data_IF_583645086933
#
_entry.id   IF_583645086933
#
_cell.length_a   1.000
_cell.length_b   1.000
_cell.length_c   1.000
_cell.angle_alpha   90.00
_cell.angle_beta   90.00
_cell.angle_gamma   90.00
#
_symmetry.space_group_name_H-M   'P 1'
#
loop_
_entity.id
_entity.type
_entity.pdbx_description
1 polymer ?
#
# COMPACT_ATOMS: atom_id res chain seq x y z
N UNK A 1 -10.30 4.56 -15.89
CA UNK A 1 -10.68 4.62 -14.83
C UNK A 1 -10.08 4.00 -14.21
N UNK A 2 -10.35 3.86 -12.84
CA UNK A 2 -9.52 2.83 -12.30
C UNK A 2 -10.85 2.01 -11.76
N UNK A 3 -10.75 0.54 -11.41
CA UNK A 3 -12.47 0.42 -10.26
C UNK A 3 -11.91 -0.27 -9.20
N UNK A 4 -10.79 -0.15 -8.56
CA UNK A 4 -10.11 -0.30 -7.73
C UNK A 4 -9.32 -1.44 -6.80
N UNK A 5 -9.78 -2.41 -8.08
CA UNK A 5 -9.85 -4.14 -7.94
C UNK A 5 -8.37 -4.59 -8.18
N UNK A 6 -7.63 -3.30 -8.55
CA UNK A 6 -5.93 -3.68 -8.38
C UNK A 6 -5.23 -5.34 -9.33
N UNK A 7 -6.10 -5.64 -10.51
CA UNK A 7 -5.58 -6.97 -10.59
C UNK A 7 -3.95 -6.92 -11.70
N UNK A 8 -3.63 -8.05 -11.98
CA UNK A 8 -2.65 -8.11 -12.18
C UNK A 8 -1.80 -7.05 -13.21
N UNK A 9 -0.54 -5.87 -12.05
CA UNK A 9 -0.11 -4.92 -13.49
C UNK A 9 -1.34 -3.77 -13.34
N UNK A 10 -2.41 -3.52 -12.47
CA UNK A 10 -3.49 -2.38 -12.14
C UNK A 10 -2.41 -1.66 -11.15
N UNK A 11 -2.56 -0.40 -11.06
CA UNK A 11 -2.03 -0.01 -9.86
C UNK A 11 -3.10 0.14 -8.71
N UNK A 12 -2.60 0.27 -7.41
CA UNK A 12 -2.96 0.06 -6.73
C UNK A 12 -3.48 1.84 -6.14
N UNK A 13 -4.92 1.97 -5.60
CA UNK A 13 -4.97 3.63 -5.91
C UNK A 13 -6.02 3.99 -4.72
N UNK A 14 -5.51 5.44 -4.38
CA UNK A 14 -6.26 5.63 -3.34
C UNK A 14 -8.16 5.89 -3.64
N UNK A 15 -9.00 5.49 -2.60
CA UNK A 15 -10.40 6.08 -3.12
C UNK A 15 -10.97 6.48 -1.89
N UNK A 16 -11.35 7.41 -1.52
CA UNK A 16 -13.05 7.77 -0.86
C UNK A 16 -13.62 6.73 -0.20
N UNK A 17 -13.45 6.75 1.22
CA UNK A 17 -14.17 5.36 1.97
C UNK A 17 -15.93 5.70 2.30
N UNK A 18 -16.61 4.65 0.83
CA UNK A 18 -18.09 4.67 1.48
C UNK A 18 -18.65 4.02 1.69
N UNK A 19 -17.53 2.39 2.38
CA UNK A 19 -18.19 1.48 3.49
C UNK A 19 -18.87 0.50 2.70
N UNK A 20 -19.51 0.56 1.15
CA UNK A 20 -19.75 -0.56 0.65
C UNK A 20 -19.17 -1.38 -0.37
N UNK A 21 -18.32 -0.48 -0.81
CA UNK A 21 -17.32 -1.42 -2.44
C UNK A 21 -15.92 -2.01 -1.89
N UNK A 22 -16.55 -3.23 -2.01
CA UNK A 22 -15.06 -4.48 -1.91
C UNK A 22 -14.29 -4.29 -2.68
N UNK A 23 -14.45 -3.80 -4.11
CA UNK A 23 -12.98 -3.45 -4.92
C UNK A 23 -11.84 -2.88 -4.18
N UNK A 24 -12.51 -1.86 -3.35
CA UNK A 24 -11.40 -0.62 -2.87
C UNK A 24 -10.64 -1.43 -1.11
N UNK A 25 -11.36 -2.65 -0.70
CA UNK A 25 -10.66 -3.60 0.72
C UNK A 25 -9.60 -3.91 0.19
N UNK A 26 -9.10 -4.31 1.27
CA UNK A 26 -7.56 -4.46 1.39
C UNK A 26 -7.41 -5.65 2.57
N UNK A 27 -7.06 -6.60 2.47
CA UNK A 27 -6.71 -7.62 3.50
C UNK A 27 -5.44 -7.11 4.20
N UNK A 28 -5.24 -6.99 5.38
CA UNK A 28 -4.06 -6.56 5.88
C UNK A 28 -3.29 -8.20 6.42
N UNK A 29 -2.39 -9.35 6.01
CA UNK A 29 -2.53 -10.27 6.07
C UNK A 29 -0.43 -10.29 7.30
N UNK A 30 -0.64 -10.43 8.27
CA UNK A 30 0.53 -10.44 8.99
C UNK A 30 1.41 -11.59 8.45
N UNK A 31 2.44 -11.31 7.94
CA UNK A 31 3.18 -12.40 8.03
C UNK A 31 4.92 -12.59 8.88
N UNK A 32 4.99 -12.39 8.93
CA UNK A 32 5.84 -12.09 11.04
C UNK A 32 5.94 -10.47 11.51
N UNK A 33 5.47 -10.85 13.03
CA UNK A 33 5.17 -9.89 13.71
C UNK A 33 6.28 -8.82 14.07
N UNK A 34 7.56 -10.03 14.21
CA UNK A 34 8.77 -9.40 15.22
C UNK A 34 9.42 -8.86 13.88
N UNK A 35 9.25 -9.24 12.84
CA UNK A 35 9.78 -8.20 11.50
C UNK A 35 9.14 -6.99 10.86
N UNK A 36 7.93 -6.87 11.22
CA UNK A 36 6.83 -6.12 11.19
C UNK A 36 6.12 -6.57 9.43
N UNK A 37 6.65 -7.65 9.04
CA UNK A 37 6.54 -7.99 7.49
C UNK A 37 4.58 -8.48 7.26
N UNK A 38 4.28 -7.57 6.21
CA UNK A 38 2.79 -8.00 5.80
C UNK A 38 2.77 -7.74 4.54
N UNK A 39 1.60 -8.84 4.13
CA UNK A 39 1.19 -8.38 2.66
C UNK A 39 -0.53 -8.08 2.58
N UNK A 40 -0.36 -6.70 1.59
CA UNK A 40 -2.22 -6.17 1.41
C UNK A 40 -2.57 -7.26 0.26
N UNK A 41 -4.17 -7.58 0.54
CA UNK A 41 -4.25 -8.66 -0.59
C UNK A 41 -6.06 -7.89 -0.65
N UNK A 42 -5.64 -7.13 -2.04
CA UNK A 42 -7.03 -6.91 -2.50
C UNK A 42 -8.21 -7.91 -2.71
N UNK A 43 -9.55 -7.46 -1.88
CA UNK A 43 -10.47 -8.08 -1.54
C UNK A 43 -11.14 -8.95 -3.21
N UNK A 44 -11.51 -8.23 -4.25
CA UNK A 44 -11.95 -8.33 -5.18
C UNK A 44 -11.39 -9.01 -6.08
N UNK A 45 -9.75 -8.52 -6.26
CA UNK A 45 -9.27 -9.62 -7.06
C UNK A 45 -8.50 -10.68 -6.91
N UNK A 46 -8.06 -10.72 -5.78
CA UNK A 46 -7.63 -11.62 -4.61
C UNK A 46 -5.94 -11.52 -5.17
N UNK A 47 -5.67 -10.55 -5.88
CA UNK A 47 -3.74 -9.99 -6.06
C UNK A 47 -3.15 -9.15 -4.49
N UNK A 48 -1.77 -9.59 -4.27
CA UNK A 48 -1.18 -8.64 -3.54
C UNK A 48 -0.58 -7.63 -4.18
N UNK A 49 -0.67 -6.30 -3.24
CA UNK A 49 -0.12 -5.40 -3.57
C UNK A 49 1.20 -5.36 -3.42
N UNK A 50 2.31 -5.05 -4.77
CA UNK A 50 3.33 -5.24 -4.91
C UNK A 50 4.32 -3.75 -6.03
N UNK A 51 5.67 -3.65 -5.40
CA UNK A 51 6.45 -3.05 -5.77
C UNK A 51 7.40 -3.02 -7.07
N UNK A 52 7.22 -4.23 -7.82
CA UNK A 52 8.39 -4.79 -8.77
C UNK A 52 9.48 -3.68 -9.57
N UNK A 53 8.54 -2.29 -9.37
CA UNK A 53 9.36 -0.95 -10.29
C UNK A 53 10.08 -0.51 -8.56
N UNK A 54 11.30 -0.70 -8.38
CA UNK A 54 11.76 -0.55 -7.00
C UNK A 54 12.00 0.96 -7.45
N UNK A 55 11.41 2.31 -7.75
CA UNK A 55 12.20 3.52 -8.49
C UNK A 55 11.52 4.76 -7.62
N UNK A 56 11.83 5.64 -6.89
CA UNK A 56 10.97 6.58 -6.55
C UNK A 56 9.92 7.30 -8.15
N UNK A 57 8.74 6.85 -7.22
CA UNK A 57 7.74 7.13 -8.56
C UNK A 57 7.26 6.54 -9.07
N UNK A 58 7.34 5.49 -8.86
CA UNK A 58 6.70 3.73 -9.38
C UNK A 58 5.94 3.93 -8.78
N UNK A 59 4.55 3.50 -9.77
CA UNK A 59 3.48 2.77 -8.64
C UNK A 59 3.27 1.92 -8.25
N UNK A 60 2.91 1.48 -6.97
CA UNK A 60 2.26 0.27 -6.67
C UNK A 60 1.05 -0.27 -7.34
N UNK A 61 1.36 -1.89 -7.74
CA UNK A 61 0.91 -2.62 -8.62
C UNK A 61 0.00 -3.46 -8.01
N UNK A 62 -0.82 -4.62 -8.46
CA UNK A 62 -1.37 -5.58 -7.86
C UNK A 62 -0.82 -6.37 -8.42
N UNK A 63 -0.24 -7.78 -7.91
CA UNK A 63 0.42 -9.01 -8.48
C UNK A 63 -0.26 -10.45 -8.16
N UNK A 64 -0.41 -11.33 -8.68
CA UNK A 64 -0.93 -12.99 -8.45
C UNK A 64 0.81 -13.35 -7.32
N UNK A 65 1.56 -12.66 -7.96
CA UNK A 65 2.94 -13.56 -7.08
C UNK A 65 2.89 -12.82 -5.73
N UNK A 66 4.07 -14.05 -5.11
CA UNK A 66 4.05 -13.10 -3.84
C UNK A 66 4.61 -12.14 -3.29
N UNK A 67 4.36 -10.55 -2.87
CA UNK A 67 5.18 -9.77 -2.55
C UNK A 67 4.52 -9.33 -1.12
N UNK A 68 5.76 -8.75 -0.15
CA UNK A 68 5.20 -8.48 0.95
C UNK A 68 5.95 -6.76 1.48
N UNK A 69 5.10 -6.20 2.38
CA UNK A 69 6.13 -4.91 2.48
C UNK A 69 6.27 -4.63 4.01
N UNK A 70 7.06 -3.97 4.62
CA UNK A 70 7.52 -3.55 6.04
C UNK A 70 6.49 -2.63 6.32
N UNK A 71 5.46 -2.96 8.12
CA UNK A 71 4.90 -1.51 8.46
C UNK A 71 6.61 -0.89 9.68
N UNK A 72 6.56 0.33 9.65
CA UNK A 72 7.21 0.76 10.79
C UNK A 72 6.12 1.78 11.05
N UNK A 73 6.15 1.88 12.68
CA UNK A 73 5.48 2.52 13.14
C UNK A 73 5.87 4.11 13.54
N UNK A 74 5.01 4.85 13.34
CA UNK A 74 5.97 5.96 13.24
C UNK A 74 5.51 7.06 14.63
N UNK A 75 3.98 7.04 14.93
CA UNK A 75 3.28 7.42 15.80
C UNK A 75 2.09 6.65 16.29
N UNK A 76 1.17 6.67 17.24
CA UNK A 76 0.24 5.76 17.63
C UNK A 76 -0.58 5.99 16.82
N UNK A 77 -0.69 4.39 16.56
CA UNK A 77 -1.93 3.91 15.13
C UNK A 77 -1.61 4.55 13.87
N UNK A 78 -0.19 5.15 13.39
CA UNK A 78 0.48 5.30 12.12
C UNK A 78 1.65 4.65 11.53
N UNK A 79 1.31 3.84 10.44
CA UNK A 79 2.43 3.44 9.87
C UNK A 79 2.80 3.86 8.89
N UNK A 80 4.24 3.93 8.09
CA UNK A 80 4.83 3.76 7.01
C UNK A 80 4.26 2.56 6.37
N UNK A 81 4.09 2.57 5.04
CA UNK A 81 4.49 0.89 4.31
C UNK A 81 5.74 1.13 3.34
N UNK A 82 6.60 0.32 3.91
CA UNK A 82 7.91 0.21 3.48
C UNK A 82 7.89 -0.98 2.63
N UNK A 83 8.84 -0.64 1.34
CA UNK A 83 9.53 -1.55 0.78
C UNK A 83 10.61 -3.06 2.42
N UNK A 84 10.44 -4.09 1.61
CA UNK A 84 11.29 -4.81 2.24
C UNK A 84 13.32 -5.03 2.96
N UNK A 85 13.40 -4.31 1.68
CA UNK A 85 15.09 -4.20 1.34
C UNK A 85 15.75 -2.83 1.70
N UNK A 86 16.27 -2.98 3.46
CA UNK A 86 16.87 -2.09 3.81
C UNK A 86 17.90 -1.20 3.47
N UNK A 87 18.56 -1.87 2.06
CA UNK A 87 19.79 -1.10 1.47
C UNK A 87 19.45 0.83 0.80
N UNK A 88 18.06 0.93 0.45
CA UNK A 88 17.28 2.13 -0.29
C UNK A 88 15.82 1.66 0.17
N UNK A 89 15.13 2.33 1.65
CA UNK A 89 13.94 2.33 1.97
C UNK A 89 13.16 3.28 1.04
N UNK A 90 11.78 2.97 0.32
CA UNK A 90 11.02 3.29 -0.36
C UNK A 90 9.70 3.31 0.23
N UNK A 91 8.96 4.20 0.68
CA UNK A 91 7.57 4.28 1.29
C UNK A 91 6.05 4.54 0.29
N UNK A 92 5.08 3.69 0.28
CA UNK A 92 4.25 4.21 -0.13
C UNK A 92 3.77 5.87 0.03
N UNK A 93 3.43 6.52 -0.81
CA UNK A 93 2.92 7.80 -0.76
C UNK A 93 1.73 7.74 -1.52
N UNK A 94 0.71 8.38 -1.27
CA UNK A 94 -0.63 9.07 -2.28
C UNK A 94 -0.61 10.68 -2.38
N UNK A 95 -0.09 10.92 -3.58
CA UNK A 95 0.02 12.43 -3.95
C UNK A 95 -0.66 13.34 -3.47
N UNK A 96 -2.05 12.48 -3.28
CA UNK A 96 -3.36 13.83 -2.95
C UNK A 96 -4.63 12.81 -2.60
N UNK A 97 -5.53 13.25 -1.89
CA UNK A 97 -6.82 12.58 -1.48
C UNK A 97 -7.65 11.97 -2.94
N UNK A 98 -7.65 12.44 -3.91
CA UNK A 98 -8.76 12.46 -5.00
C UNK A 98 -8.63 10.97 -5.55
N UNK A 99 -10.02 10.87 -5.72
CA UNK A 99 -10.20 9.41 -5.93
C UNK A 99 -9.54 8.90 -6.74
N UNK A 100 -8.93 7.44 -7.20
CA UNK A 100 -7.88 7.36 -8.29
C UNK A 100 -6.82 7.52 -8.30
N UNK A 101 -6.26 8.40 -7.85
CA UNK A 101 -4.82 9.01 -7.76
C UNK A 101 -3.90 7.15 -7.03
N UNK A 102 -2.79 7.19 -8.07
CA UNK A 102 -2.13 6.01 -7.85
C UNK A 102 -1.34 6.30 -6.47
N UNK A 103 -0.91 5.51 -5.31
CA UNK A 103 -0.12 4.80 -4.66
C UNK A 103 1.30 4.81 -5.25
N UNK A 104 2.64 5.46 -4.85
CA UNK A 104 3.51 5.54 -5.53
C UNK A 104 4.59 5.68 -4.70
N UNK A 105 5.89 4.97 -5.34
CA UNK A 105 7.01 4.49 -4.27
C UNK A 105 7.51 6.46 -4.03
N UNK A 106 7.55 6.24 -2.74
CA UNK A 106 8.86 7.84 -2.69
C UNK A 106 9.93 7.38 -1.33
N UNK A 107 10.58 8.48 -1.24
CA UNK A 107 11.86 8.56 -0.20
C UNK A 107 10.74 8.58 1.03
N UNK A 108 11.89 7.81 2.24
CA UNK A 108 10.78 8.00 3.07
C UNK A 108 11.20 9.34 3.67
N UNK A 109 10.24 10.17 4.41
CA UNK A 109 10.34 11.56 4.94
C UNK A 109 8.31 11.14 6.63
N UNK A 110 8.74 10.80 7.67
CA UNK A 110 8.02 11.03 8.99
C UNK A 110 7.54 12.13 8.83
N UNK A 111 7.67 13.08 8.50
CA UNK A 111 7.00 14.26 8.36
C UNK A 111 5.98 14.62 7.70
N UNK A 112 5.84 13.65 6.66
CA UNK A 112 5.02 13.96 5.30
C UNK A 112 4.05 12.88 5.76
N UNK A 113 2.31 13.41 5.68
CA UNK A 113 1.30 12.92 6.40
C UNK A 113 0.66 11.94 4.79
N UNK A 114 1.21 12.65 4.04
CA UNK A 114 0.91 11.75 2.71
C UNK A 114 1.51 10.07 2.93
N UNK A 115 2.70 9.58 3.70
CA UNK A 115 3.32 8.64 3.88
C UNK A 115 2.71 7.81 4.68
N UNK A 116 1.89 8.55 5.48
CA UNK A 116 1.32 8.21 7.17
C UNK A 116 0.23 7.19 6.77
N UNK A 117 -0.20 6.00 7.13
CA UNK A 117 -0.98 5.17 7.05
C UNK A 117 -1.61 4.99 8.11
N UNK A 118 -3.32 4.88 8.54
CA UNK A 118 -3.76 4.29 9.58
C UNK A 118 -4.55 3.04 9.18
N UNK A 119 -4.80 1.90 10.02
CA UNK A 119 -5.92 1.07 9.28
C UNK A 119 -6.69 0.57 10.58
N UNK A 120 -8.16 0.22 9.83
CA UNK A 120 -9.34 0.65 10.50
C UNK A 120 -10.05 -0.87 10.02
N UNK A 121 -10.03 -1.85 11.12
CA UNK A 121 -10.87 -2.97 11.24
C UNK A 121 -12.43 -2.40 10.78
N UNK A 122 -12.60 -3.67 9.50
CA UNK A 122 -14.14 -3.81 8.91
C UNK A 122 -14.46 -4.62 8.96
#
# INVERSE_FOLDING_TARGET
MYNGSSAEGNPVVGWSYDGVDTHRRWTLEVLDASQGLVAFRNQSSGTLASAKGSTVGAPVVGTQGSYYFRLISTRTAEYQIQLPFPADPLNWRLANNTSNTPIVLATPNASDNNQLWAFIAI
#
